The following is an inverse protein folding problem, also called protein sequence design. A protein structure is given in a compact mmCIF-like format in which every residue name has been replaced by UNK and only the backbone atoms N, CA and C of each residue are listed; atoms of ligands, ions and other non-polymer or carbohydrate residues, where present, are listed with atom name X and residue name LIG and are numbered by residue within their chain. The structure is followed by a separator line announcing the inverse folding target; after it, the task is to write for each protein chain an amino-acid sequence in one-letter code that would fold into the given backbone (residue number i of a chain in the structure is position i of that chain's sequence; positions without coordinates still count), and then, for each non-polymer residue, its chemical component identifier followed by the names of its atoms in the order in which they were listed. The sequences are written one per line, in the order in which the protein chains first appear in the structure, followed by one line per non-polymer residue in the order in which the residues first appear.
data_IF_599001218803
#
_entry.id   IF_599001218803
#
_cell.length_a   1.000
_cell.length_b   1.000
_cell.length_c   1.000
_cell.angle_alpha   90.00
_cell.angle_beta   90.00
_cell.angle_gamma   90.00
#
_symmetry.space_group_name_H-M   'P 1'
#
loop_
_entity.id
_entity.type
_entity.pdbx_description
1 polymer ?
#
# COMPACT_ATOMS: atom_id res chain seq x y z
N UNK A 1 -27.56 -23.33 44.02
CA UNK A 1 -28.03 -21.64 43.96
C UNK A 1 -27.01 -20.86 42.75
N UNK A 2 -28.24 -19.94 41.44
CA UNK A 2 -27.14 -19.46 40.86
C UNK A 2 -26.11 -18.16 41.57
N UNK A 3 -25.09 -18.46 41.25
CA UNK A 3 -24.06 -17.31 42.05
C UNK A 3 -24.37 -15.97 41.45
N UNK A 4 -23.81 -14.83 42.40
CA UNK A 4 -24.22 -13.48 41.72
C UNK A 4 -23.18 -13.11 40.84
N UNK A 5 -23.90 -13.07 39.32
CA UNK A 5 -22.62 -12.13 38.51
C UNK A 5 -22.63 -10.52 38.87
N UNK A 6 -21.34 -10.38 39.26
CA UNK A 6 -21.06 -9.23 39.47
C UNK A 6 -20.54 -8.36 38.34
N UNK A 7 -21.57 -7.66 38.11
CA UNK A 7 -21.60 -6.47 36.82
C UNK A 7 -21.06 -5.33 37.28
N UNK A 8 -20.11 -5.15 37.01
CA UNK A 8 -18.79 -3.69 37.17
C UNK A 8 -19.52 -2.49 36.31
N UNK A 9 -20.56 -1.67 37.42
CA UNK A 9 -21.11 -0.62 36.34
C UNK A 9 -19.94 0.56 36.51
N UNK A 10 -19.58 0.67 35.45
CA UNK A 10 -18.69 2.07 35.41
C UNK A 10 -19.76 3.02 34.59
N UNK A 11 -19.18 4.20 34.64
CA UNK A 11 -19.81 4.88 33.79
C UNK A 11 -19.10 4.82 32.36
N UNK A 12 -20.22 5.14 31.32
CA UNK A 12 -19.84 5.15 29.84
C UNK A 12 -18.33 5.92 29.64
N UNK A 13 -18.20 7.19 30.27
CA UNK A 13 -17.04 7.88 30.08
C UNK A 13 -15.54 7.09 30.71
N UNK A 14 -15.71 6.19 32.05
CA UNK A 14 -14.68 5.35 32.30
C UNK A 14 -14.47 4.28 31.44
N UNK A 15 -15.33 3.50 31.29
CA UNK A 15 -14.90 2.11 29.94
C UNK A 15 -15.11 2.80 28.89
N UNK A 16 -14.82 4.20 28.40
CA UNK A 16 -13.86 4.65 27.04
C UNK A 16 -12.61 4.99 27.34
N UNK A 17 -12.42 5.52 28.43
CA UNK A 17 -11.46 5.96 28.98
C UNK A 17 -10.13 4.50 28.83
N UNK A 18 -10.61 4.07 29.93
CA UNK A 18 -10.12 2.54 30.20
C UNK A 18 -9.69 1.74 28.44
N UNK A 19 -10.69 1.40 28.06
CA UNK A 19 -10.53 0.74 26.38
C UNK A 19 -9.49 1.40 25.45
N UNK A 20 -9.23 2.94 25.72
CA UNK A 20 -8.16 3.50 25.07
C UNK A 20 -7.04 3.29 25.47
N UNK A 21 -6.93 3.00 26.78
CA UNK A 21 -5.72 3.02 27.50
C UNK A 21 -5.31 1.66 27.40
N UNK A 22 -5.99 0.44 27.07
CA UNK A 22 -5.59 -1.18 27.07
C UNK A 22 -5.76 -1.01 25.17
N UNK A 23 -6.04 -0.09 24.29
CA UNK A 23 -5.56 -0.15 23.20
C UNK A 23 -4.24 0.45 23.12
N UNK A 24 -3.86 1.20 23.84
CA UNK A 24 -2.39 1.69 24.05
C UNK A 24 -1.18 1.10 24.48
N UNK A 25 -1.93 0.17 25.48
CA UNK A 25 -1.02 -1.35 26.29
C UNK A 25 0.28 -1.68 24.73
N UNK A 26 0.82 -2.44 25.46
CA UNK A 26 2.00 -3.10 24.51
C UNK A 26 1.03 -3.92 23.26
N UNK A 27 1.15 -3.87 21.74
CA UNK A 27 0.14 -4.24 21.07
C UNK A 27 0.32 -5.48 20.78
N UNK A 28 -0.40 -6.45 21.16
CA UNK A 28 -0.28 -7.78 21.06
C UNK A 28 -1.16 -7.84 20.04
N UNK A 29 -0.22 -8.77 18.89
CA UNK A 29 -0.66 -8.86 17.83
C UNK A 29 -2.27 -10.00 18.25
N UNK A 30 -3.33 -10.02 17.78
CA UNK A 30 -4.35 -11.46 17.98
C UNK A 30 -4.28 -12.29 17.34
N UNK A 31 -3.76 -13.55 18.03
CA UNK A 31 -4.13 -15.01 17.58
C UNK A 31 -4.91 -14.85 16.52
N UNK A 32 -4.97 -14.98 15.30
CA UNK A 32 -5.90 -15.70 14.52
C UNK A 32 -6.66 -16.83 14.93
N UNK A 33 -7.65 -17.20 14.44
CA UNK A 33 -8.36 -18.17 14.48
C UNK A 33 -7.73 -19.23 13.05
N UNK A 34 -7.97 -20.19 12.75
CA UNK A 34 -7.91 -21.02 11.54
C UNK A 34 -8.24 -20.16 10.39
N UNK A 35 -9.58 -19.89 9.98
CA UNK A 35 -10.28 -19.05 9.37
C UNK A 35 -9.54 -17.80 8.91
N UNK A 36 -9.38 -17.24 10.27
CA UNK A 36 -8.28 -15.96 10.00
C UNK A 36 -7.20 -15.85 9.61
N UNK A 37 -6.58 -16.86 9.80
CA UNK A 37 -5.07 -17.47 9.10
C UNK A 37 -5.19 -17.07 7.26
N UNK A 38 -6.38 -18.43 7.48
CA UNK A 38 -6.13 -18.31 5.96
C UNK A 38 -6.54 -17.17 5.28
N UNK A 39 -7.69 -16.28 5.68
CA UNK A 39 -7.89 -14.84 4.95
C UNK A 39 -6.42 -13.88 5.10
N UNK A 40 -5.84 -13.92 5.71
CA UNK A 40 -4.71 -13.18 6.25
C UNK A 40 -3.59 -13.75 4.87
N UNK A 41 -3.47 -14.79 4.64
CA UNK A 41 -2.95 -15.57 3.83
C UNK A 41 -3.01 -14.70 2.16
N UNK A 42 -4.47 -14.81 2.25
CA UNK A 42 -4.84 -14.51 0.99
C UNK A 42 -4.90 -12.99 0.50
N UNK A 43 -5.23 -11.86 1.57
CA UNK A 43 -4.91 -10.66 1.47
C UNK A 43 -3.46 -10.46 1.61
N UNK A 44 -2.53 -10.69 2.49
CA UNK A 44 -1.08 -10.93 2.15
C UNK A 44 -0.42 -10.80 0.88
N UNK A 45 -1.26 -12.03 -0.37
CA UNK A 45 -0.35 -12.62 -1.65
C UNK A 45 -1.00 -11.57 -2.84
N UNK A 46 -2.31 -11.05 -2.35
CA UNK A 46 -2.86 -9.73 -3.23
C UNK A 46 -2.19 -8.18 -3.19
N UNK A 47 -1.73 -7.76 -1.67
CA UNK A 47 -0.97 -6.84 -1.17
C UNK A 47 0.43 -7.07 -1.68
N UNK A 48 0.76 -8.55 -2.00
CA UNK A 48 1.87 -8.54 -2.39
C UNK A 48 2.00 -7.53 -4.19
N UNK A 49 1.24 -8.38 -4.61
CA UNK A 49 1.18 -7.67 -6.14
C UNK A 49 0.82 -5.74 -6.08
N UNK A 50 0.33 -5.83 -5.15
CA UNK A 50 0.75 -3.96 -4.53
C UNK A 50 2.05 -3.80 -4.80
N UNK A 51 3.07 -4.69 -4.13
CA UNK A 51 4.84 -4.35 -4.00
C UNK A 51 5.14 -4.00 -4.99
N UNK A 52 5.12 -5.37 -5.97
CA UNK A 52 5.66 -5.66 -7.43
C UNK A 52 5.57 -4.40 -8.39
N UNK A 53 4.45 -3.34 -8.50
CA UNK A 53 4.34 -2.66 -9.37
C UNK A 53 5.46 -1.41 -9.14
N UNK A 54 5.92 -0.71 -7.48
CA UNK A 54 6.63 0.05 -7.49
C UNK A 54 8.21 -0.45 -7.93
N UNK A 55 8.36 -1.78 -7.75
CA UNK A 55 9.57 -2.53 -7.82
C UNK A 55 9.74 -2.23 -9.24
N UNK A 56 8.81 -2.56 -10.31
CA UNK A 56 9.11 -2.58 -11.77
C UNK A 56 9.45 -1.20 -12.06
N UNK A 57 8.71 -0.12 -11.55
CA UNK A 57 8.76 1.08 -11.76
C UNK A 57 10.12 1.87 -11.12
N UNK A 58 10.94 1.19 -10.43
CA UNK A 58 12.14 1.25 -9.81
C UNK A 58 12.82 0.83 -11.37
N UNK A 59 13.20 -0.40 -11.15
CA UNK A 59 14.15 -1.09 -11.98
C UNK A 59 14.08 -0.50 -13.54
N UNK A 60 12.82 -0.38 -13.90
CA UNK A 60 12.57 0.48 -15.28
C UNK A 60 13.22 1.93 -15.52
N UNK A 61 12.98 2.84 -14.23
CA UNK A 61 13.91 4.16 -14.16
C UNK A 61 15.56 3.87 -14.18
N UNK A 62 15.65 2.40 -13.12
CA UNK A 62 17.28 2.31 -13.08
C UNK A 62 18.20 1.69 -13.98
N UNK A 63 17.14 0.62 -14.70
CA UNK A 63 18.04 -0.12 -16.14
C UNK A 63 17.38 0.46 -17.51
N UNK A 64 16.36 1.23 -17.59
CA UNK A 64 15.53 1.55 -18.91
C UNK A 64 16.48 3.38 -19.17
N UNK A 65 16.19 3.69 -17.87
CA UNK A 65 17.54 5.40 -18.50
C UNK A 65 18.94 5.37 -19.35
N UNK A 66 19.66 4.05 -18.19
CA UNK A 66 20.82 3.96 -19.37
C UNK A 66 20.60 3.36 -20.44
N UNK A 67 19.45 2.26 -20.27
CA UNK A 67 19.51 1.96 -22.00
C UNK A 67 19.09 2.91 -23.00
N UNK A 68 18.02 3.55 -22.79
CA UNK A 68 17.54 4.98 -23.64
C UNK A 68 18.99 5.64 -24.12
N UNK A 69 19.52 6.00 -22.83
CA UNK A 69 20.73 6.95 -23.74
C UNK A 69 21.73 6.00 -24.24
N UNK A 70 21.85 5.03 -24.50
CA UNK A 70 23.00 4.04 -25.05
C UNK A 70 21.84 3.84 -26.41
N UNK A 71 21.09 3.49 -26.71
CA UNK A 71 20.03 3.43 -27.65
C UNK A 71 19.89 4.90 -28.63
N UNK A 72 19.99 5.92 -28.21
CA UNK A 72 19.33 7.43 -28.75
C UNK A 72 20.43 8.38 -28.01
N UNK A 73 21.58 8.06 -28.70
CA UNK A 73 22.43 9.60 -28.08
C UNK A 73 22.17 10.84 -28.64
N UNK A 74 21.66 11.17 -29.65
CA UNK A 74 20.72 12.02 -30.09
C UNK A 74 19.72 12.91 -28.78
N UNK A 75 19.08 12.14 -28.53
CA UNK A 75 18.28 12.36 -27.00
C UNK A 75 19.28 13.72 -25.69
N UNK A 76 20.04 13.82 -25.65
CA UNK A 76 21.31 14.13 -24.79
C UNK A 76 21.51 15.64 -25.28
N UNK A 77 21.35 15.78 -26.67
CA UNK A 77 21.73 17.16 -27.49
C UNK A 77 20.56 17.50 -27.98
N UNK A 78 19.46 17.32 -27.50
CA UNK A 78 17.60 17.77 -27.50
C UNK A 78 17.64 18.57 -26.17
N UNK A 79 17.73 19.86 -26.11
CA UNK A 79 17.30 20.61 -24.74
C UNK A 79 16.17 21.39 -25.00
N UNK A 80 15.08 20.70 -23.99
CA UNK A 80 14.07 21.84 -23.85
C UNK A 80 14.19 22.80 -22.78
N UNK A 81 14.11 24.52 -23.03
CA UNK A 81 14.66 25.41 -22.14
C UNK A 81 16.12 25.12 -21.71
N UNK A 82 16.71 24.82 -22.09
CA UNK A 82 17.98 24.53 -21.46
C UNK A 82 18.29 23.07 -20.99
N UNK A 83 17.37 22.26 -20.76
CA UNK A 83 17.03 21.48 -19.83
C UNK A 83 17.19 19.92 -20.62
N UNK A 84 18.36 19.06 -20.93
CA UNK A 84 18.01 17.97 -21.62
C UNK A 84 16.99 16.91 -21.41
N UNK A 85 16.09 16.43 -22.10
CA UNK A 85 14.54 16.33 -22.45
C UNK A 85 14.91 14.60 -21.52
N UNK A 86 16.09 14.06 -21.50
CA UNK A 86 16.09 12.62 -20.87
C UNK A 86 16.15 12.85 -19.34
N UNK A 87 16.52 14.49 -18.59
CA UNK A 87 16.51 14.97 -17.15
C UNK A 87 14.65 15.21 -17.32
N UNK A 88 14.06 15.89 -18.23
CA UNK A 88 12.84 15.78 -17.78
C UNK A 88 11.70 14.24 -17.95
N UNK A 89 12.34 13.51 -18.78
CA UNK A 89 11.47 12.02 -18.67
C UNK A 89 11.59 11.56 -17.42
N UNK A 90 13.19 11.64 -16.90
CA UNK A 90 12.76 10.74 -15.13
C UNK A 90 12.18 11.62 -14.86
N UNK A 91 12.13 13.14 -14.94
CA UNK A 91 10.98 13.92 -13.77
C UNK A 91 9.73 13.22 -14.10
N UNK A 92 9.47 13.44 -15.25
CA UNK A 92 8.11 13.37 -15.20
C UNK A 92 7.64 11.97 -15.73
N UNK A 93 7.92 10.70 -15.86
CA UNK A 93 7.60 9.33 -16.32
C UNK A 93 6.98 8.95 -15.29
N UNK A 94 7.96 9.05 -14.01
CA UNK A 94 7.27 8.44 -12.92
C UNK A 94 5.92 8.45 -12.16
N UNK A 95 5.76 10.04 -12.51
CA UNK A 95 4.48 10.89 -11.72
C UNK A 95 3.12 10.27 -12.70
N UNK A 96 3.28 9.92 -13.61
CA UNK A 96 1.94 9.06 -14.37
C UNK A 96 1.96 7.66 -14.55
N UNK A 97 3.11 7.09 -14.15
CA UNK A 97 3.12 5.73 -13.78
C UNK A 97 2.59 5.02 -12.53
N UNK A 98 3.38 5.92 -11.24
CA UNK A 98 2.98 5.81 -10.28
C UNK A 98 1.06 5.80 -10.04
N UNK A 99 0.62 7.38 -10.64
CA UNK A 99 -0.75 7.54 -10.65
C UNK A 99 -1.72 6.42 -11.18
N UNK A 100 -1.43 6.13 -12.09
CA UNK A 100 -2.06 4.95 -13.11
C UNK A 100 -1.84 3.69 -12.27
N UNK A 101 -0.69 3.17 -11.68
CA UNK A 101 -0.82 2.19 -11.02
C UNK A 101 -1.34 2.34 -9.72
N UNK A 102 -1.28 3.19 -8.99
CA UNK A 102 -2.28 3.62 -7.36
C UNK A 102 -4.17 3.29 -8.34
N UNK A 103 -4.09 3.95 -9.69
CA UNK A 103 -5.68 3.97 -9.81
C UNK A 103 -6.12 2.25 -10.46
N UNK A 104 -5.11 1.49 -11.12
CA UNK A 104 -5.07 0.32 -11.63
C UNK A 104 -5.31 -0.61 -9.99
N UNK A 105 -4.60 -0.43 -9.27
CA UNK A 105 -4.36 -1.30 -7.88
C UNK A 105 -5.87 -1.01 -7.16
N UNK A 106 -6.68 0.48 -6.71
CA UNK A 106 -7.55 0.52 -6.26
C UNK A 106 -9.02 0.11 -6.81
N UNK A 107 -9.26 0.00 -8.47
CA UNK A 107 -9.97 -0.46 -8.99
C UNK A 107 -10.07 -2.24 -8.89
N UNK A 108 -8.99 -2.53 -8.73
CA UNK A 108 -8.64 -4.54 -8.65
C UNK A 108 -9.09 -4.52 -7.40
N UNK A 109 -8.58 -3.90 -6.02
CA UNK A 109 -9.40 -4.17 -4.94
C UNK A 109 -10.79 -3.98 -5.06
N UNK A 110 -11.20 -2.85 -5.45
CA UNK A 110 -13.19 -2.62 -5.76
C UNK A 110 -13.84 -3.49 -6.18
N UNK A 111 -13.20 -4.29 -7.10
CA UNK A 111 -14.05 -5.38 -8.11
C UNK A 111 -13.98 -6.90 -7.24
N UNK A 112 -13.02 -6.60 -5.97
CA UNK A 112 -12.81 -8.00 -5.22
C UNK A 112 -14.31 -8.03 -4.09
N UNK A 113 -14.35 -6.58 -3.66
CA UNK A 113 -15.46 -6.41 -3.02
C UNK A 113 -17.17 -6.50 -3.94
N UNK A 114 -16.94 -6.30 -4.73
CA UNK A 114 -18.06 -6.47 -5.73
C UNK A 114 -18.90 -8.00 -5.81
N UNK A 115 -17.56 -8.87 -6.33
CA UNK A 115 -17.88 -10.11 -6.68
C UNK A 115 -18.77 -10.93 -5.11
N UNK A 116 -18.59 -10.46 -4.04
CA UNK A 116 -19.11 -11.23 -2.75
C UNK A 116 -20.08 -10.29 -2.54
N UNK A 117 -20.62 -9.40 -2.83
CA UNK A 117 -22.28 -8.37 -2.57
C UNK A 117 -23.02 -9.21 -3.44
#
# INVERSE_FOLDING_TARGET
MPGHKRVAVMSPQTRLALSRRRARGRWRVPKLDAEGESRAVHLHRRQLRLAVAPLVLLFAGILGLPLVFRLFPGLDTVRLLGIPVSWLALAVLPYPALTWLAGWQLRRAERTEDERA
#
